data_IF_692368257731
#
_entry.id   IF_692368257731
#
_cell.length_a   1.000
_cell.length_b   1.000
_cell.length_c   1.000
_cell.angle_alpha   90.00
_cell.angle_beta   90.00
_cell.angle_gamma   90.00
#
_symmetry.space_group_name_H-M   'P 1'
#
loop_
_entity.id
_entity.type
_entity.pdbx_description
1 polymer ?
#
# COMPACT_ATOMS: atom_id res chain seq x y z
N UNK A 1 0.66 4.53 -23.46
CA UNK A 1 1.14 3.83 -23.37
C UNK A 1 0.81 3.36 -22.38
N UNK A 2 -0.54 2.22 -21.30
CA UNK A 2 -0.55 2.17 -20.48
C UNK A 2 0.75 1.41 -19.76
N UNK A 3 1.71 1.30 -19.02
CA UNK A 3 2.84 0.46 -18.23
C UNK A 3 1.46 -0.30 -17.10
N UNK A 4 1.22 -1.73 -17.33
CA UNK A 4 0.53 -2.19 -16.39
C UNK A 4 1.59 -2.45 -14.94
N UNK A 5 0.32 -2.10 -14.15
CA UNK A 5 0.84 -1.71 -12.61
C UNK A 5 2.15 -3.08 -12.13
N UNK A 6 1.60 -3.87 -13.10
CA UNK A 6 3.05 -4.94 -12.65
C UNK A 6 4.26 -4.93 -13.73
N UNK A 7 4.32 -4.26 -14.86
CA UNK A 7 5.43 -3.85 -14.83
C UNK A 7 6.37 -2.41 -14.15
N UNK A 8 5.73 -1.63 -13.95
CA UNK A 8 5.91 -0.58 -12.68
C UNK A 8 6.36 -1.63 -11.54
N UNK A 9 5.75 -2.36 -11.07
CA UNK A 9 6.20 -2.99 -9.79
C UNK A 9 7.89 -3.60 -10.14
N UNK A 10 7.51 -4.06 -11.08
CA UNK A 10 8.72 -4.94 -11.73
C UNK A 10 9.85 -3.89 -11.99
N UNK A 11 9.90 -2.68 -12.57
CA UNK A 11 10.81 -1.69 -12.97
C UNK A 11 11.53 -1.47 -11.31
N UNK A 12 10.83 -0.90 -10.37
CA UNK A 12 11.10 -0.50 -9.12
C UNK A 12 11.69 -1.57 -8.07
N UNK A 13 11.23 -3.07 -8.42
CA UNK A 13 12.10 -4.02 -7.51
C UNK A 13 13.63 -4.54 -8.35
N UNK A 14 13.50 -4.14 -9.16
CA UNK A 14 14.57 -4.51 -10.29
C UNK A 14 15.93 -3.35 -9.45
N UNK A 15 16.04 -2.35 -9.16
CA UNK A 15 16.98 -1.88 -8.31
C UNK A 15 17.32 -2.27 -6.80
N UNK A 16 16.55 -3.53 -6.39
CA UNK A 16 17.15 -3.94 -5.28
C UNK A 16 17.58 -5.27 -5.40
N UNK A 17 16.72 -5.87 -6.34
CA UNK A 17 16.60 -7.56 -6.57
C UNK A 17 16.53 -8.12 -7.96
N UNK A 18 17.47 -9.17 -8.56
CA UNK A 18 17.78 -9.55 -9.53
C UNK A 18 16.45 -9.52 -10.37
N UNK A 19 16.59 -9.64 -11.88
CA UNK A 19 15.59 -8.98 -13.06
C UNK A 19 14.78 -10.48 -12.92
N UNK A 20 15.04 -11.43 -12.75
CA UNK A 20 14.33 -13.07 -12.91
C UNK A 20 13.49 -12.91 -11.04
N UNK A 21 13.80 -12.52 -10.03
CA UNK A 21 13.23 -12.10 -9.30
C UNK A 21 12.10 -11.15 -8.91
N UNK A 22 12.92 -10.02 -9.61
CA UNK A 22 11.87 -8.92 -9.68
C UNK A 22 9.99 -9.35 -10.63
N UNK A 23 10.64 -9.91 -11.52
CA UNK A 23 9.23 -10.28 -12.54
C UNK A 23 8.61 -11.22 -12.27
N UNK A 24 9.63 -12.19 -10.95
CA UNK A 24 8.53 -13.38 -10.42
C UNK A 24 7.29 -12.97 -9.77
N UNK A 25 8.45 -12.25 -8.61
CA UNK A 25 7.42 -10.84 -7.57
C UNK A 25 6.62 -10.20 -7.71
N UNK A 26 6.44 -9.35 -8.75
CA UNK A 26 5.52 -8.58 -9.68
C UNK A 26 4.36 -9.28 -10.05
N UNK A 27 4.19 -10.66 -10.52
CA UNK A 27 3.63 -11.03 -10.99
C UNK A 27 2.54 -12.30 -10.11
N UNK A 28 3.17 -12.66 -8.62
CA UNK A 28 2.61 -13.12 -7.46
C UNK A 28 1.13 -12.79 -7.21
N UNK A 29 0.23 -13.85 -7.26
CA UNK A 29 -1.05 -13.82 -6.75
C UNK A 29 -1.59 -14.75 -5.88
N UNK A 30 -2.57 -14.74 -5.34
CA UNK A 30 -3.19 -15.49 -4.50
C UNK A 30 -2.15 -15.68 -3.40
N UNK A 31 -2.25 -17.13 -3.15
CA UNK A 31 -1.70 -17.45 -1.36
C UNK A 31 -0.36 -17.47 -2.03
N UNK A 32 0.28 -17.68 -2.60
CA UNK A 32 2.23 -17.52 -3.18
C UNK A 32 2.27 -16.13 -2.67
N UNK A 33 1.37 -14.79 -3.05
CA UNK A 33 1.72 -13.54 -2.87
C UNK A 33 1.44 -13.65 -1.06
N UNK A 34 0.02 -14.12 -0.77
CA UNK A 34 0.42 -13.67 0.87
C UNK A 34 1.45 -14.65 1.39
N UNK A 35 2.32 -15.38 1.01
CA UNK A 35 3.24 -16.15 2.21
C UNK A 35 4.65 -15.57 1.65
N UNK A 36 4.78 -14.82 0.77
CA UNK A 36 5.81 -13.94 0.45
C UNK A 36 5.87 -12.59 1.56
N UNK A 37 4.30 -11.67 1.08
CA UNK A 37 4.58 -10.85 2.20
C UNK A 37 4.16 -10.57 3.88
N UNK A 38 4.09 -12.00 4.11
CA UNK A 38 4.27 -12.53 5.46
C UNK A 38 5.78 -12.97 5.88
N UNK A 39 6.27 -13.14 5.16
CA UNK A 39 8.10 -13.61 5.08
C UNK A 39 8.77 -11.97 5.19
N UNK A 40 8.50 -10.73 4.35
CA UNK A 40 8.54 -9.60 4.18
C UNK A 40 8.40 -9.16 5.47
N UNK A 41 7.10 -9.07 6.19
CA UNK A 41 7.11 -8.26 7.48
C UNK A 41 7.90 -9.29 8.51
N UNK A 42 8.11 -10.52 8.54
CA UNK A 42 9.01 -11.20 9.43
C UNK A 42 10.18 -10.88 8.92
N UNK A 43 10.60 -10.35 8.13
CA UNK A 43 11.92 -10.04 8.23
C UNK A 43 12.18 -8.07 8.49
N UNK A 44 11.30 -7.73 8.37
CA UNK A 44 11.21 -6.20 8.59
C UNK A 44 11.35 -6.29 10.25
N UNK A 45 9.99 -7.09 10.97
CA UNK A 45 9.97 -7.29 12.11
C UNK A 45 11.78 -7.58 12.77
N UNK A 46 12.22 -8.53 12.80
CA UNK A 46 13.80 -9.00 12.44
C UNK A 46 14.68 -7.81 13.16
N UNK A 47 14.65 -6.95 11.83
CA UNK A 47 15.32 -5.78 11.57
C UNK A 47 14.91 -4.51 12.60
N UNK A 48 13.82 -4.70 13.01
CA UNK A 48 13.19 -3.38 14.08
C UNK A 48 12.92 -2.36 12.92
N UNK A 49 12.54 -2.61 11.14
CA UNK A 49 12.21 -1.80 10.56
C UNK A 49 10.77 -1.67 10.20
N UNK A 50 9.83 -2.56 11.34
CA UNK A 50 8.39 -2.33 11.28
C UNK A 50 8.19 -1.49 10.88
N UNK A 51 6.90 -0.52 10.46
CA UNK A 51 6.12 1.13 10.06
C UNK A 51 5.76 1.02 11.52
N UNK A 52 5.62 2.23 12.41
CA UNK A 52 5.01 2.47 13.35
C UNK A 52 3.45 2.33 13.25
N UNK A 53 2.72 2.00 13.85
CA UNK A 53 1.49 2.23 14.04
C UNK A 53 0.39 3.01 13.40
N UNK A 54 -0.04 3.18 12.80
CA UNK A 54 -0.98 4.12 12.51
C UNK A 54 -1.57 4.93 13.61
N UNK A 55 -1.52 5.94 13.87
CA UNK A 55 -2.07 6.74 14.94
C UNK A 55 -2.94 7.28 14.07
N UNK A 56 -4.10 8.09 15.30
CA UNK A 56 -5.25 8.48 14.56
C UNK A 56 -4.87 10.16 13.94
N UNK A 57 -3.62 11.02 14.95
CA UNK A 57 -3.45 12.17 14.20
C UNK A 57 -3.03 11.55 12.94
N UNK A 58 -2.05 10.87 12.99
CA UNK A 58 -1.26 9.99 11.40
C UNK A 58 -2.07 9.93 10.46
N UNK A 59 -3.39 9.01 10.12
CA UNK A 59 -4.72 9.10 9.65
C UNK A 59 -5.21 10.27 9.40
N UNK A 60 -5.90 10.95 9.85
CA UNK A 60 -6.08 12.44 9.79
C UNK A 60 -5.77 13.11 8.89
N UNK A 61 -4.51 13.60 8.91
CA UNK A 61 -3.59 14.25 8.31
C UNK A 61 -3.20 13.25 7.26
N UNK A 62 -3.23 12.37 6.76
CA UNK A 62 -3.22 12.08 5.46
C UNK A 62 -4.78 12.03 4.81
N UNK A 63 -5.99 11.98 6.04
CA UNK A 63 -6.99 12.30 4.95
C UNK A 63 -7.17 13.99 4.82
N UNK A 64 -6.02 14.54 5.49
CA UNK A 64 -6.43 16.08 4.99
C UNK A 64 -5.66 16.42 3.77
N UNK A 65 -4.04 15.82 3.76
CA UNK A 65 -3.32 16.02 2.58
C UNK A 65 -4.08 15.61 1.13
N UNK A 66 -4.71 14.42 1.38
CA UNK A 66 -5.98 13.39 0.13
C UNK A 66 -6.23 14.64 -0.46
N UNK A 67 -6.76 15.47 0.37
CA UNK A 67 -8.35 16.52 0.30
C UNK A 67 -7.48 18.01 -0.48
N UNK A 68 -6.34 18.47 -0.07
CA UNK A 68 -4.95 19.66 -0.51
C UNK A 68 -4.41 18.57 -2.22
N UNK A 69 -4.29 17.49 -2.45
CA UNK A 69 -3.71 16.56 -3.25
C UNK A 69 -4.15 17.06 -4.89
N UNK A 70 -3.05 17.80 -5.54
CA UNK A 70 -3.58 17.97 -7.10
C UNK A 70 -3.60 16.55 -7.68
N UNK A 71 -4.47 16.11 -8.13
CA UNK A 71 -4.37 14.80 -8.65
C UNK A 71 -4.21 15.02 -10.00
N UNK A 72 -3.21 14.57 -11.05
CA UNK A 72 -2.70 14.47 -12.42
C UNK A 72 -3.70 13.76 -12.98
N UNK A 73 -4.30 14.10 -14.70
CA UNK A 73 -5.81 13.51 -14.95
C UNK A 73 -5.86 12.00 -15.21
N UNK A 74 -4.72 11.42 -14.85
CA UNK A 74 -4.71 9.74 -14.89
C UNK A 74 -5.47 9.13 -13.50
N UNK A 75 -6.11 10.11 -12.43
CA UNK A 75 -6.23 9.44 -11.00
C UNK A 75 -7.91 9.16 -11.27
N UNK A 76 -8.74 8.19 -11.35
CA UNK A 76 -10.32 8.17 -11.39
C UNK A 76 -10.62 8.71 -9.57
N UNK A 77 -11.61 9.70 -9.26
CA UNK A 77 -12.25 9.55 -8.64
C UNK A 77 -12.72 7.57 -7.61
N UNK A 78 -12.78 7.14 -8.51
CA UNK A 78 -12.52 5.52 -8.14
C UNK A 78 -11.62 5.00 -6.87
N UNK A 79 -10.25 5.85 -7.29
CA UNK A 79 -9.56 5.05 -6.39
C UNK A 79 -9.41 5.78 -5.40
N UNK A 80 -9.86 7.49 -5.69
CA UNK A 80 -9.93 8.21 -4.30
C UNK A 80 -10.64 7.43 -3.09
N UNK A 81 -11.63 7.38 -3.50
CA UNK A 81 -12.82 6.81 -2.82
C UNK A 81 -12.56 5.49 -1.91
N UNK A 82 -11.95 4.69 -2.66
CA UNK A 82 -11.23 3.53 -2.42
C UNK A 82 -10.12 3.70 -1.04
N UNK A 83 -9.11 4.41 -1.30
CA UNK A 83 -7.84 4.94 -0.47
C UNK A 83 -8.63 5.80 1.28
N UNK A 84 -9.65 6.49 0.78
CA UNK A 84 -10.51 7.37 1.76
C UNK A 84 -11.03 6.31 2.39
N UNK A 85 -11.53 5.74 2.05
CA UNK A 85 -12.16 4.33 2.88
C UNK A 85 -11.69 3.74 3.88
N UNK A 86 -10.36 3.00 3.14
CA UNK A 86 -9.46 2.63 3.67
C UNK A 86 -8.80 3.45 5.40
N UNK A 87 -8.81 4.24 4.76
CA UNK A 87 -8.18 5.69 6.19
C UNK A 87 -9.43 5.50 6.94
N UNK A 88 -10.39 6.04 6.69
CA UNK A 88 -11.92 6.01 7.32
C UNK A 88 -12.09 4.67 8.17
N UNK A 89 -11.93 3.11 7.83
CA UNK A 89 -11.85 1.85 8.10
C UNK A 89 -10.67 1.59 9.31
N UNK A 90 -9.28 2.39 8.76
CA UNK A 90 -8.46 2.38 9.98
C UNK A 90 -8.78 3.08 11.17
N UNK A 91 -9.22 4.35 10.95
CA UNK A 91 -9.51 5.20 11.84
C UNK A 91 -10.67 4.72 13.09
N UNK A 92 -11.56 4.14 12.39
CA UNK A 92 -12.83 3.73 13.38
C UNK A 92 -12.05 2.71 13.62
N UNK A 93 -11.50 1.40 13.37
CA UNK A 93 -11.13 0.45 14.27
C UNK A 93 -10.58 0.64 15.27
N UNK A 94 -8.89 1.98 14.92
CA UNK A 94 -8.19 2.61 16.47
C UNK A 94 -9.09 3.71 17.49
N UNK A 95 -10.02 4.10 16.91
CA UNK A 95 -10.95 4.63 17.87
C UNK A 95 -12.23 3.41 18.67
N UNK A 96 -12.42 2.39 18.07
CA UNK A 96 -13.50 1.37 18.58
C UNK A 96 -15.13 2.32 18.11
N UNK A 97 -15.05 2.76 16.88
CA UNK A 97 -16.33 3.17 16.33
C UNK A 97 -16.76 2.08 15.15
N UNK A 98 -18.10 1.79 15.26
CA UNK A 98 -18.28 0.77 14.19
C UNK A 98 -19.03 1.64 13.08
N UNK A 99 -18.23 1.17 11.88
CA UNK A 99 -19.01 2.24 10.58
C UNK A 99 -20.23 1.31 9.88
N UNK A 100 -21.01 1.92 9.89
CA UNK A 100 -22.51 1.17 9.25
C UNK A 100 -22.26 1.23 8.07
#
# INVERSE_FOLDING_TARGET
MEITQNQAIEKALREVISKEAAAELANLEGQNLEEVCNSLFEQMEYQELMPEAPTATSLLRELYELTEAKFVDDFEIGDLQYQVYAIVETLAELLGIDLE
#
